data_IF_906605823468
#
_entry.id   IF_906605823468
#
_cell.length_a   1.000
_cell.length_b   1.000
_cell.length_c   1.000
_cell.angle_alpha   90.00
_cell.angle_beta   90.00
_cell.angle_gamma   90.00
#
_symmetry.space_group_name_H-M   'P 1'
#
loop_
_entity.id
_entity.type
_entity.pdbx_description
1 polymer ?
#
# COMPACT_ATOMS: atom_id res chain seq x y z
N UNK A 1 -8.17 19.28 20.38
CA UNK A 1 -7.83 19.87 21.68
C UNK A 1 -8.02 21.97 21.01
N UNK A 2 -7.58 22.04 20.36
CA UNK A 2 -7.55 23.71 19.94
C UNK A 2 -9.32 23.92 19.02
N UNK A 3 -9.84 23.25 18.49
CA UNK A 3 -10.49 22.98 17.52
C UNK A 3 -12.11 22.96 18.82
N UNK A 4 -11.78 22.02 19.94
CA UNK A 4 -12.60 21.73 20.81
C UNK A 4 -13.02 23.24 21.75
N UNK A 5 -12.21 24.34 21.71
CA UNK A 5 -11.74 25.19 22.59
C UNK A 5 -11.19 25.06 23.79
N UNK A 6 -10.75 23.80 24.08
CA UNK A 6 -9.55 23.37 24.62
C UNK A 6 -8.24 23.69 24.68
N UNK A 7 -7.48 23.99 25.49
CA UNK A 7 -6.11 24.47 25.80
C UNK A 7 -5.17 23.32 26.66
N UNK A 8 -4.28 23.00 25.96
CA UNK A 8 -3.05 21.87 27.24
C UNK A 8 -3.52 22.73 28.10
N UNK A 9 -2.91 23.80 28.53
CA UNK A 9 -2.56 24.28 29.94
C UNK A 9 -3.78 24.21 30.80
N UNK A 10 -5.66 23.69 30.31
CA UNK A 10 -6.40 23.12 31.32
C UNK A 10 -6.25 21.76 31.26
N UNK A 11 -5.24 20.81 31.11
CA UNK A 11 -4.99 19.46 31.38
C UNK A 11 -5.06 19.35 32.92
N UNK A 12 -5.22 18.48 33.23
CA UNK A 12 -5.18 18.03 34.87
C UNK A 12 -5.99 18.83 36.00
N UNK A 13 -6.80 19.74 35.47
CA UNK A 13 -7.95 20.65 36.01
C UNK A 13 -8.85 20.11 35.90
N UNK A 14 -9.91 20.79 36.60
CA UNK A 14 -11.51 20.12 36.51
C UNK A 14 -12.33 20.47 35.56
N UNK A 15 -11.84 21.28 34.26
CA UNK A 15 -12.17 21.58 32.78
C UNK A 15 -11.73 20.36 32.23
N UNK A 16 -10.80 19.94 32.12
CA UNK A 16 -9.94 18.48 31.46
C UNK A 16 -9.36 17.97 32.21
N UNK A 17 -10.02 16.83 32.44
CA UNK A 17 -9.15 15.89 33.46
C UNK A 17 -8.75 14.65 32.30
N UNK A 18 -7.82 13.75 33.31
CA UNK A 18 -7.13 12.90 32.46
C UNK A 18 -7.62 11.56 31.43
N UNK A 19 -8.96 11.39 31.85
CA UNK A 19 -10.47 10.51 31.34
C UNK A 19 -10.78 11.88 30.21
N UNK A 20 -11.18 12.45 30.26
CA UNK A 20 -11.90 13.08 29.22
C UNK A 20 -10.73 13.51 28.15
N UNK A 21 -9.36 14.06 28.46
CA UNK A 21 -8.15 13.75 27.46
C UNK A 21 -8.55 12.41 26.61
N UNK A 22 -8.18 11.05 27.37
CA UNK A 22 -8.37 9.64 26.95
C UNK A 22 -9.63 9.57 26.05
N UNK A 23 -10.63 9.76 26.37
CA UNK A 23 -11.64 10.31 25.57
C UNK A 23 -11.52 10.90 24.14
N UNK A 24 -11.19 11.85 24.39
CA UNK A 24 -10.87 12.70 23.08
C UNK A 24 -9.74 11.83 22.35
N UNK A 25 -8.38 11.89 23.04
CA UNK A 25 -7.98 10.60 22.12
C UNK A 25 -8.48 9.41 21.12
N UNK A 26 -9.08 8.73 22.02
CA UNK A 26 -9.79 7.62 21.33
C UNK A 26 -10.94 7.86 20.24
N UNK A 27 -11.58 9.26 20.56
CA UNK A 27 -12.55 9.21 19.58
C UNK A 27 -11.89 10.42 17.99
N UNK A 28 -10.62 10.41 18.42
CA UNK A 28 -10.05 11.38 17.53
C UNK A 28 -10.21 10.50 16.02
N UNK A 29 -10.68 11.21 15.11
CA UNK A 29 -11.23 11.15 13.41
C UNK A 29 -9.40 9.83 12.89
N UNK A 30 -9.95 9.57 12.09
CA UNK A 30 -8.37 8.66 11.28
C UNK A 30 -7.47 9.72 10.43
N UNK A 31 -8.08 11.18 10.27
CA UNK A 31 -7.72 11.85 9.27
C UNK A 31 -6.56 12.97 10.78
N UNK A 32 -6.69 12.63 11.74
CA UNK A 32 -6.42 13.22 12.57
C UNK A 32 -4.65 13.55 13.04
N UNK A 33 -4.39 14.76 13.80
CA UNK A 33 -2.76 15.10 12.89
C UNK A 33 -2.00 14.26 14.16
N UNK A 34 -2.37 13.91 15.00
CA UNK A 34 -2.01 13.06 16.31
C UNK A 34 -1.55 11.37 15.51
N UNK A 35 -2.95 10.90 15.07
CA UNK A 35 -2.68 9.42 14.14
C UNK A 35 -1.74 9.58 13.23
N UNK A 36 -1.87 10.24 12.21
CA UNK A 36 -0.25 10.78 11.30
C UNK A 36 0.73 11.05 12.09
N UNK A 37 0.96 11.70 12.76
CA UNK A 37 2.45 11.22 13.83
C UNK A 37 2.68 10.39 14.16
N UNK A 38 1.60 9.30 14.74
CA UNK A 38 2.04 8.20 15.20
C UNK A 38 2.10 7.06 14.23
N UNK A 39 1.41 7.09 13.16
CA UNK A 39 1.08 6.27 11.78
C UNK A 39 1.57 6.72 10.54
N UNK A 40 2.26 7.22 9.99
CA UNK A 40 2.78 7.89 9.00
C UNK A 40 2.35 7.23 7.73
N UNK A 41 3.14 6.03 7.93
CA UNK A 41 2.63 4.88 6.51
C UNK A 41 1.09 4.60 6.25
N UNK A 42 0.23 4.23 7.57
CA UNK A 42 -1.29 4.02 7.39
C UNK A 42 -1.49 5.36 7.44
N UNK A 43 -1.70 6.06 7.85
CA UNK A 43 -2.29 7.22 7.19
C UNK A 43 -2.56 7.71 5.63
N UNK A 44 -1.72 7.17 4.87
CA UNK A 44 -1.50 7.48 3.95
C UNK A 44 -2.53 7.32 3.03
N UNK A 45 -2.46 5.09 3.49
CA UNK A 45 -2.86 4.38 3.19
C UNK A 45 -4.23 3.65 3.98
N UNK A 46 -4.72 4.43 3.80
CA UNK A 46 -6.56 4.26 4.81
C UNK A 46 -7.07 3.44 3.63
N UNK A 47 -8.16 2.55 4.18
CA UNK A 47 -9.34 1.70 3.18
C UNK A 47 -9.86 2.46 2.09
N UNK A 48 -9.82 3.61 1.95
CA UNK A 48 -10.48 4.68 0.72
C UNK A 48 -9.48 4.61 -0.42
N UNK A 49 -8.27 5.05 0.28
CA UNK A 49 -7.23 4.49 -0.60
C UNK A 49 -6.49 3.21 -1.18
N UNK A 50 -6.33 1.98 -0.81
CA UNK A 50 -6.51 0.72 -0.98
C UNK A 50 -7.95 0.27 -1.66
N UNK A 51 -8.75 0.82 -1.48
CA UNK A 51 -10.27 0.68 -2.78
C UNK A 51 -10.21 1.20 -4.36
N UNK A 52 -9.40 2.63 -4.24
CA UNK A 52 -9.23 2.97 -5.20
C UNK A 52 -7.75 2.74 -5.87
N UNK A 53 -7.02 2.41 -5.48
CA UNK A 53 -5.72 1.82 -6.08
C UNK A 53 -6.59 0.47 -6.62
N UNK A 54 -7.03 -0.62 -5.85
CA UNK A 54 -7.86 -1.62 -6.62
C UNK A 54 -8.84 -1.12 -7.63
N UNK A 55 -9.45 -0.13 -7.58
CA UNK A 55 -10.49 -0.19 -8.82
C UNK A 55 -9.61 0.60 -10.08
N UNK A 56 -8.26 1.41 -9.55
CA UNK A 56 -7.49 1.69 -10.82
C UNK A 56 -6.66 0.53 -11.48
N UNK A 57 -6.42 -0.66 -10.71
CA UNK A 57 -5.60 -1.34 -11.37
C UNK A 57 -6.56 -2.43 -11.70
N UNK A 58 -8.18 -2.56 -11.86
CA UNK A 58 -8.93 -3.34 -12.33
C UNK A 58 -9.33 -2.65 -13.54
N UNK A 59 -9.80 -1.55 -13.56
CA UNK A 59 -10.40 -0.62 -15.23
C UNK A 59 -8.36 -0.82 -15.57
N UNK A 60 -7.52 -0.46 -15.22
CA UNK A 60 -6.14 -0.49 -16.68
C UNK A 60 -6.47 -2.13 -16.91
N UNK A 61 -6.56 -2.89 -15.87
CA UNK A 61 -6.13 -4.21 -16.49
C UNK A 61 -7.28 -4.99 -17.58
N UNK A 62 -8.76 -3.85 -17.74
CA UNK A 62 -9.84 -4.37 -18.72
C UNK A 62 -9.68 -3.61 -19.59
N UNK A 63 -8.96 -2.33 -19.55
CA UNK A 63 -8.64 -1.84 -20.54
C UNK A 63 -7.47 -2.57 -21.38
N UNK A 64 -6.54 -3.11 -20.80
CA UNK A 64 -5.19 -3.86 -21.50
C UNK A 64 -6.20 -4.67 -22.28
N UNK A 65 -6.93 -6.02 -21.36
CA UNK A 65 -7.63 -7.26 -21.82
C UNK A 65 -8.31 -6.96 -23.15
N UNK A 66 -8.57 -6.11 -23.18
CA UNK A 66 -9.66 -5.76 -24.26
C UNK A 66 -8.81 -4.74 -26.10
N UNK A 67 -6.93 -4.90 -25.54
CA UNK A 67 -6.19 -4.66 -26.51
C UNK A 67 -6.08 -5.73 -27.18
N UNK A 68 -4.93 -5.53 -28.64
CA UNK A 68 -4.07 -6.25 -29.70
C UNK A 68 -3.04 -6.91 -28.62
N UNK A 69 -2.56 -6.23 -27.95
CA UNK A 69 -1.23 -6.19 -26.88
C UNK A 69 -1.58 -7.49 -25.85
N UNK A 70 -3.00 -7.70 -25.55
CA UNK A 70 -3.40 -8.77 -24.13
C UNK A 70 -3.45 -9.84 -25.02
N UNK A 71 -3.42 -9.78 -26.43
CA UNK A 71 -3.87 -11.32 -27.17
C UNK A 71 -2.30 -11.59 -27.36
N UNK A 72 -1.71 -11.70 -27.38
CA UNK A 72 0.59 -11.44 -27.65
C UNK A 72 0.53 -11.66 -25.99
N UNK A 73 0.04 -10.76 -24.91
CA UNK A 73 0.69 -11.03 -23.24
C UNK A 73 1.61 -9.84 -23.25
N UNK A 74 1.95 -8.66 -24.63
CA UNK A 74 2.70 -7.65 -24.01
C UNK A 74 2.17 -6.17 -23.21
N UNK A 75 3.22 -6.13 -22.82
CA UNK A 75 2.53 -4.39 -22.02
C UNK A 75 1.27 -4.48 -21.29
N UNK A 76 1.26 -5.90 -20.14
CA UNK A 76 0.43 -5.82 -19.21
C UNK A 76 0.38 -4.52 -18.04
N UNK A 77 -0.61 -3.69 -17.61
CA UNK A 77 -0.17 -3.04 -16.73
C UNK A 77 0.57 -3.09 -15.50
N UNK A 78 1.27 -2.77 -14.57
CA UNK A 78 1.66 -2.94 -13.17
C UNK A 78 0.56 -1.91 -12.34
N UNK A 79 0.04 -3.02 -11.31
CA UNK A 79 -0.86 -2.63 -9.86
C UNK A 79 0.02 -1.09 -9.67
N UNK A 80 -0.72 -0.61 -8.58
CA UNK A 80 -0.42 0.60 -8.43
C UNK A 80 0.32 0.53 -7.21
N UNK A 81 1.44 0.59 -6.81
CA UNK A 81 2.72 0.37 -5.80
C UNK A 81 1.60 0.97 -4.16
N UNK A 82 1.83 -0.30 -3.21
CA UNK A 82 1.38 0.15 -2.20
C UNK A 82 1.59 -0.56 -1.35
N UNK A 83 1.96 0.00 0.20
CA UNK A 83 2.39 -0.96 1.19
C UNK A 83 2.00 -2.13 1.63
N UNK A 84 2.90 -3.13 1.71
CA UNK A 84 2.07 -4.53 2.27
C UNK A 84 2.08 -5.14 0.73
N UNK A 85 1.87 -4.86 -0.39
CA UNK A 85 1.84 -5.64 -1.28
C UNK A 85 3.06 -5.30 -2.31
N UNK A 86 3.81 -6.54 -2.85
CA UNK A 86 5.09 -6.69 -3.19
C UNK A 86 4.42 -6.85 -4.77
N UNK A 87 5.48 -5.95 -5.91
CA UNK A 87 5.63 -6.31 -7.30
C UNK A 87 5.83 -8.16 -7.06
N UNK A 88 4.79 -8.88 -8.02
CA UNK A 88 5.42 -10.22 -8.31
C UNK A 88 6.12 -10.44 -9.84
N UNK A 89 6.42 -8.97 -9.99
CA UNK A 89 7.35 -8.92 -11.60
C UNK A 89 9.05 -8.92 -11.17
N UNK A 90 8.91 -10.41 -9.70
CA UNK A 90 10.73 -10.86 -9.68
C UNK A 90 11.02 -11.83 -11.52
N UNK A 91 11.62 -11.42 -12.00
CA UNK A 91 11.56 -11.71 -12.86
C UNK A 91 13.02 -12.69 -12.98
N UNK A 92 12.81 -14.00 -12.45
CA UNK A 92 14.28 -15.11 -11.95
C UNK A 92 14.92 -15.54 -13.59
N UNK A 93 15.87 -15.02 -13.64
CA UNK A 93 16.88 -15.48 -14.87
C UNK A 93 16.69 -14.31 -15.75
N UNK A 94 18.69 -14.37 -16.02
CA UNK A 94 18.48 -13.29 -17.20
C UNK A 94 18.43 -13.90 -18.64
N UNK A 95 17.63 -14.27 -19.46
CA UNK A 95 17.04 -15.01 -20.56
C UNK A 95 16.98 -16.51 -20.55
N UNK A 96 16.44 -16.87 -21.78
CA UNK A 96 16.72 -18.23 -22.20
C UNK A 96 18.12 -19.03 -22.18
N UNK A 97 18.54 -19.92 -20.94
CA UNK A 97 19.76 -20.50 -21.08
C UNK A 97 19.75 -21.88 -22.13
N UNK A 98 20.85 -21.84 -23.31
CA UNK A 98 20.84 -22.48 -24.41
C UNK A 98 20.68 -23.72 -23.81
N UNK A 99 20.57 -25.17 -23.99
CA UNK A 99 20.24 -26.72 -23.84
C UNK A 99 21.78 -27.03 -23.14
N UNK A 100 22.76 -26.50 -23.91
CA UNK A 100 24.10 -26.71 -24.07
C UNK A 100 24.85 -26.19 -22.46
N UNK A 101 24.52 -25.00 -22.25
CA UNK A 101 24.78 -24.71 -21.15
C UNK A 101 23.74 -25.42 -19.55
N UNK A 102 22.34 -25.69 -20.30
CA UNK A 102 20.99 -26.37 -19.20
C UNK A 102 22.52 -27.86 -19.24
N UNK A 103 22.38 -28.42 -19.89
CA UNK A 103 23.10 -29.79 -19.81
C UNK A 103 24.44 -29.94 -19.04
N UNK A 104 25.44 -29.07 -19.16
CA UNK A 104 26.36 -28.60 -18.34
C UNK A 104 26.27 -28.24 -17.08
N UNK A 105 25.22 -27.52 -17.08
CA UNK A 105 24.59 -27.18 -15.73
C UNK A 105 24.42 -28.26 -14.83
N UNK A 106 23.45 -29.17 -15.55
CA UNK A 106 23.01 -30.64 -15.19
C UNK A 106 23.22 -31.61 -14.80
N UNK A 107 24.59 -31.28 -14.97
CA UNK A 107 25.65 -32.83 -15.43
C UNK A 107 25.23 -33.72 -16.25
N UNK A 108 24.15 -33.60 -17.46
CA UNK A 108 23.58 -35.00 -17.97
C UNK A 108 24.11 -34.94 -19.55
N UNK A 109 25.54 -34.89 -19.52
CA UNK A 109 26.45 -35.14 -20.31
C UNK A 109 26.91 -35.85 -20.66
N UNK A 110 26.95 -37.27 -19.92
CA UNK A 110 27.64 -38.40 -20.35
C UNK A 110 26.35 -39.39 -20.42
#
# INVERSE_FOLDING_TARGET
MITLGLRLRQLGSEVLNWQDLNAIVRGLPADSALLRAMHPEAYRWQLTQHLLADMTDSLRWLVWAKSADAQHGRSMPEPVQRPGVKSDRERYGVGATGIDQMNEFLDWGE
#
